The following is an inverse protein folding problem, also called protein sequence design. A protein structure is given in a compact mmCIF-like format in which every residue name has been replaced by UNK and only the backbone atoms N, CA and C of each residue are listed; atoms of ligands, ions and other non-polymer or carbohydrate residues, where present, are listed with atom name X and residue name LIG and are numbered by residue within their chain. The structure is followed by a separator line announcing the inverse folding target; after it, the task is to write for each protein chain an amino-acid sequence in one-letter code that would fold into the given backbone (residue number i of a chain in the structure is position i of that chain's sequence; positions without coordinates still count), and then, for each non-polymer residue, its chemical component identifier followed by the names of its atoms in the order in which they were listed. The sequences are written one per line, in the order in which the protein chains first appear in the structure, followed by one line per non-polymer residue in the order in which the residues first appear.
data_IF_409077272957
#
_entry.id   IF_409077272957
#
_cell.length_a   1.000
_cell.length_b   1.000
_cell.length_c   1.000
_cell.angle_alpha   90.00
_cell.angle_beta   90.00
_cell.angle_gamma   90.00
#
_symmetry.space_group_name_H-M   'P 1'
#
loop_
_entity.id
_entity.type
_entity.pdbx_description
1 polymer ?
#
# COMPACT_ATOMS: atom_id res chain seq x y z
N UNK A 1 -3.76 3.00 -3.90
CA UNK A 1 -5.10 2.09 -3.56
C UNK A 1 -5.44 3.41 -2.74
N UNK A 2 -4.70 3.70 -1.71
CA UNK A 2 -5.66 4.91 -0.44
C UNK A 2 -6.15 5.75 -1.14
N UNK A 3 -5.30 6.46 -2.48
CA UNK A 3 -6.05 7.58 -2.92
C UNK A 3 -7.40 7.26 -3.54
N UNK A 4 -7.85 5.73 -4.22
CA UNK A 4 -8.88 5.50 -4.83
C UNK A 4 -10.19 5.18 -3.56
N UNK A 5 -8.89 4.85 -2.73
CA UNK A 5 -10.30 4.24 -2.03
C UNK A 5 -10.81 5.61 -0.87
N UNK A 6 -10.09 6.97 -0.62
CA UNK A 6 -10.56 8.40 -0.43
C UNK A 6 -11.20 8.73 -1.28
N UNK A 7 -11.02 8.79 -2.60
CA UNK A 7 -12.18 9.83 -3.50
C UNK A 7 -13.16 8.92 -4.22
N UNK A 8 -12.89 7.46 -4.79
CA UNK A 8 -14.11 7.20 -5.38
C UNK A 8 -15.23 6.32 -4.60
N UNK A 9 -16.33 6.23 -4.72
CA UNK A 9 -17.23 5.05 -4.24
C UNK A 9 -17.26 3.69 -4.82
N UNK A 10 -16.79 2.82 -3.60
CA UNK A 10 -16.12 1.49 -4.00
C UNK A 10 -16.94 0.56 -5.01
N UNK A 11 -18.43 0.89 -4.94
CA UNK A 11 -19.65 -0.11 -5.60
C UNK A 11 -20.18 0.84 -7.29
N UNK A 12 -19.44 2.10 -7.58
CA UNK A 12 -18.81 2.33 -8.91
C UNK A 12 -18.54 1.24 -9.29
N UNK A 13 -19.43 1.59 -10.95
CA UNK A 13 -18.71 0.89 -11.83
C UNK A 13 -17.93 1.37 -12.93
N UNK A 14 -16.84 0.81 -13.31
CA UNK A 14 -15.92 0.84 -14.20
C UNK A 14 -16.02 0.35 -14.92
N UNK A 15 -16.33 1.10 -16.89
CA UNK A 15 -15.71 0.34 -17.97
C UNK A 15 -14.67 0.30 -18.39
N UNK A 16 -13.94 -0.69 -18.72
CA UNK A 16 -12.46 -0.86 -19.07
C UNK A 16 -12.42 -0.25 -20.15
N UNK A 17 -11.29 0.54 -20.63
CA UNK A 17 -10.80 1.01 -21.83
C UNK A 17 -9.89 0.12 -22.44
N UNK A 18 -9.82 -0.19 -24.25
CA UNK A 18 -8.45 -0.95 -24.49
C UNK A 18 -7.45 -0.82 -24.22
N UNK A 19 -7.16 0.53 -23.80
CA UNK A 19 -5.40 0.90 -22.98
C UNK A 19 -5.18 0.51 -21.46
N UNK A 20 -6.20 -0.07 -20.92
CA UNK A 20 -6.07 -0.28 -19.77
C UNK A 20 -5.66 -2.45 -19.85
N UNK A 21 -6.75 -2.38 -20.98
CA UNK A 21 -6.43 -4.17 -20.73
C UNK A 21 -4.79 -4.12 -21.79
N UNK A 22 -4.35 -3.41 -22.34
CA UNK A 22 -2.68 -3.84 -22.83
C UNK A 22 -1.85 -2.90 -22.21
N UNK A 23 -2.12 -3.05 -20.93
CA UNK A 23 -1.12 -2.55 -20.15
C UNK A 23 0.03 -3.86 -19.75
N UNK A 24 1.30 -3.15 -20.10
CA UNK A 24 2.34 -4.38 -19.29
C UNK A 24 2.49 -4.30 -18.26
N UNK A 25 2.86 -5.97 -18.12
CA UNK A 25 3.31 -6.25 -17.07
C UNK A 25 2.20 -7.05 -16.18
N UNK A 26 2.13 -7.39 -14.61
CA UNK A 26 1.51 -8.52 -13.92
C UNK A 26 0.00 -7.76 -14.21
N UNK A 27 -1.22 -8.72 -14.58
CA UNK A 27 -2.24 -8.44 -14.92
C UNK A 27 -3.51 -9.36 -14.28
N UNK A 28 -4.50 -8.85 -14.07
CA UNK A 28 -5.60 -9.53 -13.54
C UNK A 28 -6.72 -10.16 -14.87
N UNK A 29 -6.56 -9.79 -16.26
CA UNK A 29 -6.82 -9.81 -17.07
C UNK A 29 -7.88 -9.46 -17.49
N UNK A 30 -8.36 -7.81 -16.48
CA UNK A 30 -9.41 -7.31 -17.28
C UNK A 30 -9.59 -6.98 -18.98
N UNK A 31 -11.09 -6.44 -19.46
CA UNK A 31 -10.77 -6.69 -21.08
C UNK A 31 -11.61 -5.22 -21.58
N UNK A 32 -11.21 -4.94 -22.69
CA UNK A 32 -12.28 -3.64 -23.15
C UNK A 32 -13.60 -3.95 -22.99
N UNK A 33 -14.71 -3.32 -22.68
CA UNK A 33 -15.67 -2.75 -22.50
C UNK A 33 -16.22 -4.16 -21.24
N UNK A 34 -15.31 -4.86 -20.54
CA UNK A 34 -15.74 -5.14 -19.22
C UNK A 34 -16.37 -4.06 -17.89
N UNK A 35 -16.98 -4.60 -17.39
CA UNK A 35 -17.58 -3.35 -16.22
C UNK A 35 -17.16 -4.41 -15.16
N UNK A 36 -16.45 -3.50 -14.41
CA UNK A 36 -15.70 -4.21 -12.47
C UNK A 36 -16.42 -2.51 -11.79
N UNK A 37 -16.64 -3.22 -10.61
CA UNK A 37 -16.21 -2.28 -9.39
C UNK A 37 -15.42 -1.69 -9.00
N UNK A 38 -15.05 -0.34 -8.75
CA UNK A 38 -13.67 0.13 -8.01
C UNK A 38 -13.08 -1.08 -6.61
N UNK A 39 -13.80 -1.45 -6.21
CA UNK A 39 -13.61 -2.28 -5.02
C UNK A 39 -12.91 -3.93 -6.29
N UNK A 40 -13.47 -4.74 -6.90
CA UNK A 40 -12.97 -5.61 -7.65
C UNK A 40 -11.58 -5.45 -8.65
N UNK A 41 -11.34 -3.99 -8.85
CA UNK A 41 -10.37 -3.29 -9.03
C UNK A 41 -9.20 -3.11 -8.40
N UNK A 42 -9.54 -2.80 -6.98
CA UNK A 42 -8.60 -2.88 -5.66
C UNK A 42 -8.37 -3.99 -5.48
N UNK A 43 -9.00 -5.18 -5.70
CA UNK A 43 -8.66 -6.67 -4.99
C UNK A 43 -7.51 -7.04 -6.54
N UNK A 44 -8.19 -6.51 -7.72
CA UNK A 44 -7.16 -6.95 -8.60
C UNK A 44 -5.43 -6.64 -9.10
N UNK A 45 -5.73 -5.09 -7.97
CA UNK A 45 -4.98 -4.16 -7.52
C UNK A 45 -3.53 -4.46 -6.66
N UNK A 46 -4.47 -4.87 -5.57
CA UNK A 46 -3.80 -5.27 -4.09
C UNK A 46 -3.56 -6.70 -3.90
N UNK A 47 -4.52 -7.75 -4.12
CA UNK A 47 -3.86 -9.26 -4.12
C UNK A 47 -3.22 -10.04 -5.45
N UNK A 48 -3.50 -9.00 -6.17
CA UNK A 48 -2.18 -9.77 -7.58
C UNK A 48 -1.56 -8.98 -8.51
N UNK A 49 -1.26 -7.73 -7.86
CA UNK A 49 -0.51 -6.72 -8.36
C UNK A 49 -1.14 -6.24 -9.82
N UNK A 50 -2.35 -6.40 -10.35
CA UNK A 50 -2.70 -6.34 -11.68
C UNK A 50 -2.62 -4.39 -11.67
N UNK A 51 -1.62 -4.47 -13.26
CA UNK A 51 -1.35 -2.95 -13.75
C UNK A 51 -2.71 -2.69 -14.71
N UNK A 52 -3.04 -3.66 -15.09
CA UNK A 52 -4.37 -3.19 -15.93
C UNK A 52 -5.39 -2.78 -15.47
N UNK A 53 -5.42 -2.89 -13.67
CA UNK A 53 -6.89 -2.56 -12.79
C UNK A 53 -6.10 -1.65 -12.57
N UNK A 54 -4.44 -1.23 -11.90
CA UNK A 54 -4.25 -0.03 -11.63
C UNK A 54 -4.56 1.13 -12.46
N UNK A 55 -4.52 1.34 -13.81
CA UNK A 55 -4.22 1.92 -15.11
C UNK A 55 -5.98 2.24 -15.25
N UNK A 56 -6.93 1.15 -15.18
CA UNK A 56 -8.03 1.48 -15.34
C UNK A 56 -8.70 2.51 -13.94
N UNK A 57 -7.91 1.88 -12.80
CA UNK A 57 -8.45 3.25 -11.47
C UNK A 57 -8.03 4.48 -11.87
N UNK A 58 -6.69 4.18 -12.17
CA UNK A 58 -6.09 5.62 -12.44
C UNK A 58 -6.87 6.71 -13.50
N UNK A 59 -7.86 5.87 -14.39
CA UNK A 59 -8.56 6.62 -15.23
C UNK A 59 -9.49 6.94 -14.60
N UNK A 60 -10.48 6.50 -13.89
CA UNK A 60 -11.41 7.49 -13.09
C UNK A 60 -10.64 8.14 -11.83
N UNK A 61 -9.50 8.43 -11.80
CA UNK A 61 -8.85 9.10 -10.42
C UNK A 61 -8.71 10.53 -11.82
N UNK A 62 -8.86 10.48 -13.15
CA UNK A 62 -9.05 12.17 -13.95
C UNK A 62 -7.41 11.23 -14.87
N UNK A 63 -6.89 10.27 -14.75
CA UNK A 63 -5.94 10.12 -15.95
C UNK A 63 -4.17 9.99 -15.32
N UNK A 64 -3.46 9.69 -15.74
CA UNK A 64 -1.93 9.31 -15.36
C UNK A 64 -1.45 10.44 -14.61
N UNK A 65 -1.54 11.68 -15.27
CA UNK A 65 -0.88 12.99 -14.27
C UNK A 65 -1.79 13.16 -13.56
N UNK A 66 -2.51 13.43 -13.10
CA UNK A 66 -3.72 13.49 -11.91
C UNK A 66 -3.74 12.66 -11.01
N UNK A 67 -3.32 10.96 -11.37
CA UNK A 67 -3.12 10.02 -10.30
C UNK A 67 -1.98 10.10 -9.96
N UNK A 68 -0.93 11.01 -10.55
CA UNK A 68 0.66 10.56 -9.98
C UNK A 68 0.55 11.78 -8.88
N UNK A 69 -0.03 12.79 -9.41
CA UNK A 69 0.04 14.00 -8.38
C UNK A 69 -0.79 13.73 -7.02
N UNK A 70 -1.83 13.24 -7.60
CA UNK A 70 -2.45 12.47 -5.59
C UNK A 70 -1.91 11.78 -4.92
N UNK A 71 -1.09 10.86 -5.92
CA UNK A 71 -0.14 9.83 -4.83
C UNK A 71 0.66 10.53 -4.23
N UNK A 72 1.62 11.42 -5.21
CA UNK A 72 2.92 12.35 -4.49
C UNK A 72 2.46 13.04 -3.24
N UNK A 73 0.89 13.39 -3.64
CA UNK A 73 0.49 14.01 -2.46
C UNK A 73 0.20 13.62 -1.30
N UNK A 74 -0.58 12.39 -1.20
CA UNK A 74 -0.81 11.04 -0.36
C UNK A 74 0.58 11.17 0.42
N UNK A 75 1.15 10.70 -0.22
CA UNK A 75 2.66 10.44 0.23
C UNK A 75 3.12 11.31 1.32
N UNK A 76 3.01 12.75 0.77
CA UNK A 76 3.39 13.72 1.53
C UNK A 76 2.52 14.04 3.00
N UNK A 77 1.42 13.32 2.83
CA UNK A 77 0.11 13.71 3.70
C UNK A 77 0.29 12.74 4.96
N UNK A 78 0.84 11.43 4.13
CA UNK A 78 1.70 10.21 5.32
C UNK A 78 2.90 10.98 5.96
N UNK A 79 3.60 11.84 5.40
CA UNK A 79 4.94 12.38 6.03
C UNK A 79 5.66 11.27 5.39
N UNK A 80 5.79 10.97 4.22
CA UNK A 80 7.26 10.27 3.69
C UNK A 80 8.18 11.31 3.60
N UNK A 81 9.46 11.07 3.17
CA UNK A 81 10.46 12.06 3.01
C UNK A 81 11.49 11.94 1.61
N UNK A 82 10.96 10.43 1.28
CA UNK A 82 12.18 9.93 0.34
C UNK A 82 11.10 9.31 -0.72
N UNK A 83 10.23 8.89 -0.38
CA UNK A 83 8.67 8.52 -1.49
C UNK A 83 8.45 9.47 -2.49
N UNK A 84 9.09 9.10 -3.88
CA UNK A 84 8.59 9.65 -5.13
C UNK A 84 7.66 8.73 -5.62
N UNK A 85 6.44 9.05 -6.35
CA UNK A 85 5.96 7.34 -7.53
C UNK A 85 6.12 8.80 -8.76
N UNK A 86 6.84 7.91 -9.30
CA UNK A 86 7.07 8.21 -10.80
C UNK A 86 6.42 7.33 -11.30
N UNK A 87 5.02 6.31 -11.09
CA UNK A 87 4.34 5.35 -11.76
C UNK A 87 3.25 4.91 -10.68
N UNK A 88 2.03 4.90 -11.14
CA UNK A 88 0.66 4.48 -9.84
C UNK A 88 0.78 3.25 -10.00
N UNK A 89 1.65 2.13 -10.97
CA UNK A 89 1.95 0.72 -10.87
C UNK A 89 3.27 0.33 -9.85
N UNK A 90 3.46 1.01 -9.65
CA UNK A 90 5.40 0.40 -8.91
C UNK A 90 6.00 0.13 -9.91
N UNK A 91 5.83 0.22 -10.93
CA UNK A 91 6.92 -0.28 -12.35
C UNK A 91 8.00 0.97 -12.24
N UNK A 92 8.93 0.50 -12.77
CA UNK A 92 9.84 1.32 -13.22
C UNK A 92 9.87 2.58 -13.73
N UNK A 93 10.39 4.25 -13.12
CA UNK A 93 10.38 5.48 -14.06
C UNK A 93 11.53 5.79 -13.67
N UNK A 94 11.59 7.13 -14.39
CA UNK A 94 12.80 7.84 -14.36
C UNK A 94 12.25 8.55 -12.55
N UNK A 95 13.11 8.98 -11.81
CA UNK A 95 12.68 9.47 -10.27
C UNK A 95 11.79 8.87 -9.36
N UNK A 96 11.48 7.55 -9.88
CA UNK A 96 10.72 6.86 -8.33
C UNK A 96 12.17 6.54 -7.72
N UNK A 97 11.29 6.50 -6.45
CA UNK A 97 12.18 6.53 -5.17
C UNK A 97 11.43 6.11 -4.13
N UNK A 98 11.78 5.26 -3.43
CA UNK A 98 11.42 5.28 -1.74
C UNK A 98 12.88 4.86 -0.62
N UNK A 99 11.55 4.19 0.61
CA UNK A 99 12.78 3.90 1.88
C UNK A 99 12.04 2.92 2.38
N UNK A 100 12.73 2.05 3.10
CA UNK A 100 11.82 1.16 4.35
C UNK A 100 10.67 1.85 5.09
N UNK A 101 11.67 3.25 5.90
CA UNK A 101 10.86 4.00 6.90
C UNK A 101 9.68 4.76 5.97
N UNK A 102 9.68 4.96 4.88
CA UNK A 102 8.14 5.56 4.12
C UNK A 102 7.48 4.75 4.00
N UNK A 103 8.03 3.30 3.63
CA UNK A 103 6.70 2.34 3.48
C UNK A 103 6.00 1.77 4.47
N UNK A 104 6.95 1.87 5.45
CA UNK A 104 6.48 1.60 6.76
C UNK A 104 5.26 2.30 7.66
N UNK A 105 5.75 3.54 7.34
CA UNK A 105 4.65 4.78 7.33
C UNK A 105 3.56 4.79 6.48
N UNK A 106 3.68 4.24 5.19
CA UNK A 106 2.36 3.82 4.06
C UNK A 106 1.71 3.05 4.43
N UNK A 107 2.31 2.04 4.88
CA UNK A 107 1.13 0.85 4.95
C UNK A 107 0.90 0.70 6.41
N UNK A 108 1.63 1.45 7.54
CA UNK A 108 0.89 1.97 8.57
C UNK A 108 -0.28 2.63 8.28
N UNK A 109 -0.51 3.43 7.63
CA UNK A 109 -1.65 4.38 7.20
C UNK A 109 -2.93 3.41 6.67
N UNK A 110 -2.26 3.23 5.54
CA UNK A 110 -3.17 1.70 5.08
C UNK A 110 -3.88 1.13 5.73
N UNK A 111 -2.92 -0.01 6.60
CA UNK A 111 -3.69 -0.68 7.68
C UNK A 111 -4.78 -0.24 8.49
N UNK A 112 -4.95 0.93 8.96
CA UNK A 112 -5.72 2.13 9.69
C UNK A 112 -6.90 2.37 8.65
N UNK A 113 -6.94 1.93 7.27
CA UNK A 113 -8.30 2.10 6.26
C UNK A 113 -8.69 0.51 6.44
N UNK A 114 -10.18 0.35 6.87
CA UNK A 114 -10.51 -1.00 6.77
C UNK A 114 -10.28 -1.10 5.62
N UNK A 115 -11.34 -0.82 4.02
CA UNK A 115 -10.96 -1.34 3.53
C UNK A 115 -10.02 -2.14 2.53
N UNK A 116 -8.66 -1.26 3.20
CA UNK A 116 -7.59 -1.62 2.61
C UNK A 116 -6.76 -3.01 3.21
N UNK A 117 -7.56 -2.76 4.75
CA UNK A 117 -6.99 -4.37 5.74
C UNK A 117 -7.28 -5.25 5.14
N UNK A 118 -9.38 -5.20 5.06
CA UNK A 118 -10.19 -6.46 4.70
C UNK A 118 -8.94 -6.72 3.10
N UNK A 119 -9.05 -6.15 2.26
CA UNK A 119 -8.70 -6.17 0.61
C UNK A 119 -7.41 -7.60 0.95
N UNK A 120 -6.10 -6.83 1.66
CA UNK A 120 -5.17 -7.44 1.84
C UNK A 120 -4.98 -8.63 2.47
N UNK A 121 -6.16 -9.13 3.56
CA UNK A 121 -6.42 -9.87 4.63
C UNK A 121 -7.59 -10.90 4.07
N UNK A 122 -7.80 -10.83 2.38
CA UNK A 122 -8.45 -11.51 1.84
C UNK A 122 -7.61 -12.91 1.39
N UNK A 123 -7.79 -14.16 1.10
CA UNK A 123 -7.20 -15.23 0.66
C UNK A 123 -7.41 -15.40 -1.17
N UNK A 124 -8.55 -15.28 -1.21
CA UNK A 124 -9.16 -14.91 -2.71
C UNK A 124 -10.81 -14.64 -2.53
N UNK A 125 -10.85 -13.94 -3.83
CA UNK A 125 -12.36 -13.60 -4.22
C UNK A 125 -12.62 -14.58 -5.89
N UNK A 126 -14.00 -13.99 -5.96
CA UNK A 126 -14.70 -14.40 -7.07
C UNK A 126 -14.35 -13.18 -8.19
N UNK A 127 -13.61 -13.26 -8.94
CA UNK A 127 -13.12 -12.00 -10.00
C UNK A 127 -14.24 -12.45 -11.44
N UNK A 128 -14.80 -11.23 -11.99
CA UNK A 128 -15.59 -11.11 -13.01
C UNK A 128 -14.63 -11.37 -14.19
N UNK A 129 -15.22 -12.13 -15.00
CA UNK A 129 -14.35 -12.23 -16.41
C UNK A 129 -15.66 -10.58 -17.53
N UNK A 130 -15.04 -10.89 -18.57
CA UNK A 130 -15.85 -10.13 -19.41
C UNK A 130 -15.86 -10.49 -20.54
N UNK A 131 -16.73 -10.24 -21.83
CA UNK A 131 -17.16 -10.73 -22.59
C UNK A 131 -17.78 -11.79 -22.90
N UNK A 132 -16.78 -12.72 -23.61
CA UNK A 132 -17.32 -14.28 -23.46
C UNK A 132 -16.73 -15.02 -22.62
N UNK A 133 -15.76 -14.62 -22.02
CA UNK A 133 -15.06 -14.91 -20.91
C UNK A 133 -15.62 -15.10 -19.41
N UNK A 134 -15.59 -16.74 -18.60
CA UNK A 134 -16.07 -16.72 -17.29
C UNK A 134 -14.85 -16.03 -16.01
N UNK A 135 -15.52 -15.79 -15.25
CA UNK A 135 -14.80 -15.27 -14.11
C UNK A 135 -14.17 -16.33 -13.32
N UNK A 136 -13.79 -16.04 -12.95
CA UNK A 136 -12.18 -16.80 -11.82
C UNK A 136 -11.87 -16.59 -10.34
N UNK A 137 -11.58 -17.70 -9.80
CA UNK A 137 -10.74 -17.42 -8.22
C UNK A 137 -9.30 -16.73 -8.31
N UNK A 138 -9.55 -15.37 -7.94
CA UNK A 138 -8.69 -14.45 -8.15
C UNK A 138 -7.90 -14.77 -6.58
N UNK A 139 -6.43 -15.66 -6.55
CA UNK A 139 -6.01 -15.44 -5.44
C UNK A 139 -4.96 -14.22 -4.80
N UNK A 140 -4.65 -14.24 -3.42
CA UNK A 140 -3.60 -12.92 -2.90
C UNK A 140 -2.22 -13.60 -3.29
N UNK A 141 -1.35 -12.59 -3.86
CA UNK A 141 -0.16 -13.65 -3.65
C UNK A 141 1.07 -13.37 -2.85
N UNK A 142 0.69 -12.56 -1.68
CA UNK A 142 1.22 -12.18 -0.72
C UNK A 142 1.95 -13.98 0.45
N UNK A 143 3.11 -14.45 -0.10
CA UNK A 143 3.44 -15.87 0.82
C UNK A 143 3.20 -15.30 2.26
N UNK A 144 3.60 -14.68 2.79
CA UNK A 144 3.51 -14.28 4.44
C UNK A 144 2.02 -14.32 5.08
N UNK A 145 1.05 -13.85 4.29
CA UNK A 145 -0.09 -14.00 4.51
C UNK A 145 -0.72 -15.62 4.77
N UNK A 146 -0.14 -16.20 3.44
CA UNK A 146 -0.84 -17.31 3.53
C UNK A 146 -0.40 -18.96 4.33
N UNK A 147 1.08 -18.08 4.09
CA UNK A 147 2.17 -19.37 5.25
C UNK A 147 1.78 -19.22 7.17
N UNK A 148 1.54 -17.79 7.08
CA UNK A 148 1.59 -17.59 8.75
C UNK A 148 0.34 -17.74 9.37
N UNK A 149 0.45 -18.45 10.34
CA UNK A 149 -1.19 -18.54 10.93
C UNK A 149 -1.53 -16.68 11.48
N UNK A 150 -0.85 -16.28 11.46
CA UNK A 150 -0.88 -14.60 12.41
C UNK A 150 -0.47 -13.62 11.25
N UNK A 151 -0.02 -13.80 9.86
CA UNK A 151 -0.34 -13.19 8.70
C UNK A 151 -1.88 -12.10 8.58
N UNK A 152 -1.57 -11.06 8.32
CA UNK A 152 -2.64 -9.69 8.74
C UNK A 152 -2.31 -9.45 6.57
N UNK A 153 -1.48 -9.58 6.07
CA UNK A 153 -1.92 -9.13 4.52
C UNK A 153 -0.33 -8.30 4.18
N UNK A 154 -0.33 -8.18 3.13
CA UNK A 154 1.20 -6.60 3.03
C UNK A 154 0.94 -6.43 1.22
N UNK A 155 2.27 -6.25 1.04
CA UNK A 155 2.58 -6.04 -0.71
C UNK A 155 3.77 -6.89 -0.66
N UNK A 156 3.81 -7.59 -2.35
CA UNK A 156 4.97 -7.69 -3.17
C UNK A 156 5.29 -6.83 -3.70
N UNK A 157 6.37 -7.16 -4.54
CA UNK A 157 6.86 -6.26 -5.68
C UNK A 157 8.03 -6.55 -6.13
N UNK A 158 8.19 -6.67 -7.78
CA UNK A 158 9.57 -7.20 -8.45
C UNK A 158 9.08 -6.18 -9.60
N UNK A 159 10.68 -5.12 -10.18
CA UNK A 159 10.75 -4.97 -10.76
C UNK A 159 12.48 -4.97 -11.50
N UNK A 160 13.18 -4.85 -12.51
CA UNK A 160 14.43 -4.99 -12.73
C UNK A 160 15.41 -4.10 -11.86
N UNK A 161 14.96 -2.65 -11.87
CA UNK A 161 15.95 -1.89 -11.15
C UNK A 161 15.70 -1.81 -9.16
N UNK A 162 14.69 -2.25 -9.08
CA UNK A 162 14.25 -2.23 -7.55
C UNK A 162 14.37 -3.29 -7.18
N UNK A 163 14.61 -4.88 -7.73
CA UNK A 163 14.77 -6.44 -7.69
C UNK A 163 13.20 -6.78 -6.58
N UNK A 164 13.35 -7.77 -5.81
CA UNK A 164 12.57 -7.81 -5.24
C UNK A 164 11.94 -7.04 -3.74
N UNK A 165 10.59 -7.05 -3.65
CA UNK A 165 10.50 -5.52 -2.38
C UNK A 165 9.34 -6.56 -2.30
N UNK A 166 9.41 -6.12 -0.53
CA UNK A 166 8.09 -7.12 0.32
C UNK A 166 8.13 -5.72 1.36
N UNK A 167 6.32 -5.97 1.98
CA UNK A 167 6.11 -5.54 2.97
C UNK A 167 5.15 -6.53 3.47
N UNK A 168 4.94 -6.46 4.80
CA UNK A 168 3.63 -7.37 5.68
C UNK A 168 4.02 -7.41 7.06
N UNK A 169 2.76 -7.86 7.47
CA UNK A 169 2.91 -7.77 8.87
C UNK A 169 2.36 -9.22 10.09
N UNK A 170 3.08 -9.54 10.90
CA UNK A 170 1.78 -10.82 11.62
C UNK A 170 1.49 -9.64 12.76
N UNK A 171 -0.11 -10.05 12.93
CA UNK A 171 -0.82 -10.13 14.71
C UNK A 171 -0.98 -11.00 15.37
N UNK A 172 -0.15 -10.79 16.93
CA UNK A 172 0.35 -12.09 17.67
C UNK A 172 -0.58 -11.49 19.09
N UNK A 173 -1.63 -11.50 19.10
CA UNK A 173 -2.82 -11.57 20.30
C UNK A 173 -2.85 -9.82 20.25
N UNK A 174 -3.01 -8.65 19.23
CA UNK A 174 -2.98 -7.89 19.49
C UNK A 174 -1.72 -6.49 19.33
N UNK A 175 -0.39 -7.72 19.46
CA UNK A 175 0.71 -6.75 18.75
C UNK A 175 0.83 -6.91 17.58
N UNK A 176 0.91 -5.81 16.44
CA UNK A 176 1.03 -5.60 15.15
C UNK A 176 3.10 -6.01 15.29
N UNK A 177 3.53 -6.30 14.43
CA UNK A 177 5.25 -5.74 13.81
C UNK A 177 4.99 -5.94 12.53
N UNK A 178 5.46 -5.05 12.07
CA UNK A 178 5.55 -5.03 10.12
C UNK A 178 7.26 -5.16 9.76
N UNK A 179 7.21 -5.72 8.93
CA UNK A 179 8.77 -5.64 8.20
C UNK A 179 8.19 -5.02 6.92
N UNK A 180 9.71 -4.95 6.26
CA UNK A 180 9.99 -3.83 4.98
C UNK A 180 10.85 -4.27 4.64
N UNK A 181 11.20 -5.11 3.62
CA UNK A 181 12.32 -5.48 2.49
C UNK A 181 12.59 -4.22 1.32
N UNK A 182 13.19 -3.87 1.45
CA UNK A 182 13.82 -3.41 -0.28
C UNK A 182 15.20 -3.83 -0.95
N UNK A 183 14.99 -3.83 -2.19
CA UNK A 183 16.19 -4.57 -2.82
C UNK A 183 16.77 -5.90 -2.61
N UNK A 184 16.02 -7.05 -2.57
CA UNK A 184 16.21 -8.05 -2.02
C UNK A 184 16.27 -9.32 -2.74
N UNK A 185 17.82 -9.58 -2.94
CA UNK A 185 17.97 -10.48 -4.13
C UNK A 185 17.45 -12.03 -3.10
N UNK A 186 16.54 -12.70 -4.43
CA UNK A 186 15.97 -14.52 -4.39
C UNK A 186 17.13 -15.43 -4.60
N UNK A 187 18.32 -15.34 -5.70
CA UNK A 187 18.90 -15.83 -5.91
C UNK A 187 19.41 -17.15 -5.16
N UNK A 188 19.36 -18.50 -5.56
CA UNK A 188 19.78 -19.50 -3.89
C UNK A 188 19.64 -18.98 -2.77
N UNK A 189 18.63 -18.02 -1.92
CA UNK A 189 18.03 -18.16 -0.84
C UNK A 189 16.56 -18.03 -0.41
N UNK A 190 16.07 -17.69 0.17
CA UNK A 190 14.45 -17.49 0.80
C UNK A 190 14.35 -16.48 0.44
N UNK A 191 12.58 -16.62 -0.35
CA UNK A 191 11.72 -15.48 -0.49
C UNK A 191 11.85 -14.33 -0.24
N UNK A 192 11.64 -12.90 -0.27
CA UNK A 192 11.38 -11.86 0.32
C UNK A 192 10.45 -12.12 1.64
N UNK A 193 9.11 -12.64 1.29
CA UNK A 193 8.34 -12.87 2.32
C UNK A 193 8.68 -13.93 3.62
N UNK A 194 10.00 -14.70 3.18
CA UNK A 194 9.89 -16.01 3.93
C UNK A 194 11.65 -15.32 4.40
N UNK A 195 12.00 -14.17 4.35
CA UNK A 195 12.78 -13.34 5.08
C UNK A 195 12.40 -12.31 6.03
N UNK A 196 10.79 -11.80 5.63
CA UNK A 196 10.21 -11.14 6.27
C UNK A 196 9.59 -12.04 7.62
N UNK A 197 9.04 -12.91 7.40
CA UNK A 197 8.58 -13.63 8.34
C UNK A 197 9.63 -13.92 9.62
N UNK A 198 10.61 -14.79 9.20
CA UNK A 198 12.15 -15.04 10.04
C UNK A 198 12.20 -13.61 10.85
N UNK A 199 12.63 -12.31 10.55
CA UNK A 199 12.73 -11.35 10.70
C UNK A 199 11.77 -10.67 11.89
N UNK A 200 10.46 -11.13 11.68
CA UNK A 200 9.53 -10.89 12.17
C UNK A 200 9.22 -11.65 13.47
N UNK A 201 9.14 -12.88 13.59
CA UNK A 201 9.29 -14.10 14.32
C UNK A 201 10.61 -14.13 15.41
N UNK A 202 11.83 -13.17 15.05
CA UNK A 202 13.06 -12.38 15.93
C UNK A 202 12.29 -11.67 16.72
N UNK A 203 11.93 -10.62 15.80
CA UNK A 203 11.50 -9.20 16.44
C UNK A 203 10.14 -9.48 17.78
N UNK A 204 9.66 -11.03 17.41
CA UNK A 204 8.66 -11.19 18.55
C UNK A 204 9.23 -11.50 19.68
N UNK A 205 10.60 -11.95 19.90
CA UNK A 205 11.56 -12.62 21.01
C UNK A 205 11.93 -11.33 21.68
N UNK A 206 11.64 -9.98 21.21
CA UNK A 206 12.30 -8.72 21.99
C UNK A 206 11.20 -8.12 22.69
N UNK A 207 11.68 -7.95 24.07
CA UNK A 207 9.93 -7.54 25.26
C UNK A 207 9.85 -5.88 24.38
N UNK A 208 8.52 -5.30 24.26
CA UNK A 208 8.66 -4.08 23.84
C UNK A 208 9.28 -2.76 24.82
N UNK A 209 10.06 -2.35 24.17
CA UNK A 209 10.70 -1.06 24.85
C UNK A 209 12.46 -1.43 24.82
N UNK A 210 12.74 -3.06 24.78
CA UNK A 210 14.03 -2.87 24.20
C UNK A 210 14.40 -2.91 23.27
N UNK A 211 13.66 -2.20 22.03
CA UNK A 211 14.23 -1.85 20.52
C UNK A 211 15.59 -1.07 20.50
N UNK A 212 15.99 -1.09 19.76
CA UNK A 212 17.41 -0.13 18.69
C UNK A 212 17.05 0.83 18.12
N UNK A 213 15.57 1.53 18.06
CA UNK A 213 15.72 2.82 17.44
C UNK A 213 14.47 3.34 17.87
N UNK A 214 13.59 4.34 17.10
CA UNK A 214 12.34 4.83 16.76
C UNK A 214 11.19 4.06 16.36
N UNK A 215 10.11 4.28 17.29
CA UNK A 215 9.00 4.23 16.72
C UNK A 215 8.52 5.23 15.44
N UNK A 216 7.56 4.97 14.90
CA UNK A 216 7.49 6.30 13.69
C UNK A 216 6.34 6.80 14.35
N UNK A 217 6.36 7.77 14.91
CA UNK A 217 4.75 8.70 15.69
C UNK A 217 3.97 8.87 14.18
N UNK A 218 3.19 8.68 15.29
CA UNK A 218 1.36 9.21 13.96
C UNK A 218 1.35 10.38 13.80
N UNK A 219 1.18 11.04 12.15
CA UNK A 219 1.14 12.32 11.58
C UNK A 219 0.41 13.34 12.26
N UNK A 220 -0.73 12.65 13.24
CA UNK A 220 -1.83 13.24 13.94
C UNK A 220 -1.29 13.49 15.30
N UNK A 221 -0.27 13.45 15.72
CA UNK A 221 0.00 13.49 16.99
C UNK A 221 0.44 15.09 16.81
N UNK A 222 1.60 15.50 16.46
CA UNK A 222 2.38 16.34 16.50
C UNK A 222 1.11 18.11 15.97
N UNK A 223 0.15 17.77 15.20
CA UNK A 223 -1.00 19.20 15.00
C UNK A 223 -0.87 19.96 16.35
N UNK A 224 -1.09 18.97 17.94
CA UNK A 224 -1.55 19.55 18.78
C UNK A 224 -1.04 19.96 19.91
N UNK A 225 0.72 19.77 19.51
CA UNK A 225 2.07 20.21 20.41
C UNK A 225 2.08 22.09 19.81
N UNK A 226 1.33 22.63 19.08
CA UNK A 226 2.15 23.56 18.65
C UNK A 226 1.29 25.38 18.83
N UNK A 227 0.35 24.78 20.12
CA UNK A 227 -0.05 26.14 20.68
C UNK A 227 0.69 26.53 21.65
N UNK A 228 1.48 27.57 21.34
CA UNK A 228 2.04 27.79 22.04
C UNK A 228 1.14 28.76 22.74
N UNK A 229 1.63 28.92 24.39
CA UNK A 229 0.52 30.39 24.98
C UNK A 229 0.87 31.67 25.01
N UNK A 230 0.11 32.31 24.49
CA UNK A 230 0.27 34.08 24.30
C UNK A 230 0.79 33.99 25.31
N UNK A 231 1.79 35.47 25.33
CA UNK A 231 2.16 36.13 26.70
C UNK A 231 1.44 37.19 27.33
N UNK A 232 0.70 36.86 28.49
CA UNK A 232 0.20 38.50 29.56
C UNK A 232 0.62 39.17 29.43
N UNK A 233 -0.35 39.53 28.87
CA UNK A 233 -0.08 41.35 28.89
C UNK A 233 -0.37 41.92 30.24
N UNK A 234 0.63 42.44 30.53
CA UNK A 234 0.81 42.81 32.39
C UNK A 234 0.45 44.59 32.03
N UNK A 235 -0.50 44.75 32.46
CA UNK A 235 -0.57 46.08 32.74
C UNK A 235 0.35 46.87 33.57
N UNK A 236 0.81 47.70 32.89
CA UNK A 236 1.39 48.97 34.24
C UNK A 236 0.39 49.69 34.01
N UNK A 237 0.39 50.14 35.57
CA UNK A 237 -0.37 51.20 35.58
C UNK A 237 0.26 52.50 36.36
N UNK A 238 0.20 53.48 35.63
CA UNK A 238 0.89 54.62 36.14
C UNK A 238 1.02 55.40 37.29
N UNK A 239 1.91 56.27 37.79
CA UNK A 239 1.79 56.62 38.69
C UNK A 239 2.36 58.07 38.11
#
# INVERSE_FOLDING_TARGET
ALVVIDELDLHQKVEVGEESAQIDGSAVGIGPGGTYTVEQLLQGLLMASGNDAAHALAQELGGDEATLRKVNEKAAEIGTNSTYAASYSGLDAPGMSTSAEDISRIYRAAFHNPTFARIVDTESVEFPGWGDLDGYQLGNDNGLFLNDPDGIGGKTGFTDDAHHTFVGALDRHGRRLQAVLLDTTVEHGPRAWEQAQKLLHEAYKVHPGDGVGQLLADVHSDADSTASPAPDAQAQSAN
#
